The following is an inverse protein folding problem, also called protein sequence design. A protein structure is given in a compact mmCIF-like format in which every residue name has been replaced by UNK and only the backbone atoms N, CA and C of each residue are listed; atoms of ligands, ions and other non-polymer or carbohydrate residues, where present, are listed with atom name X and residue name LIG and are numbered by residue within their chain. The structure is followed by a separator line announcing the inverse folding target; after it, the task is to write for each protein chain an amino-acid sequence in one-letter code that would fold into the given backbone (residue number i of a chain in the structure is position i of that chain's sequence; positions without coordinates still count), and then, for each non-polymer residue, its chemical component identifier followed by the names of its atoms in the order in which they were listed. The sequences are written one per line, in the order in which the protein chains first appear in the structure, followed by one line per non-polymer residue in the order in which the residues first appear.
data_IF_097657835839
#
_entry.id   IF_097657835839
#
_cell.length_a   1.000
_cell.length_b   1.000
_cell.length_c   1.000
_cell.angle_alpha   90.00
_cell.angle_beta   90.00
_cell.angle_gamma   90.00
#
_symmetry.space_group_name_H-M   'P 1'
#
loop_
_entity.id
_entity.type
_entity.pdbx_description
1 polymer ?
#
# COMPACT_ATOMS: atom_id res chain seq x y z
N UNK A 1 -13.82 4.52 -0.35
CA UNK A 1 -12.67 3.22 0.01
C UNK A 1 -11.73 4.18 0.37
N UNK A 2 -10.91 3.51 1.35
CA UNK A 2 -9.37 3.76 1.48
C UNK A 2 -8.44 2.46 1.63
N UNK A 3 -7.32 3.15 0.49
CA UNK A 3 -6.28 1.94 0.10
C UNK A 3 -5.09 2.18 0.83
N UNK A 4 -4.36 1.16 1.17
CA UNK A 4 -3.41 1.10 2.04
C UNK A 4 -1.99 0.82 1.41
N UNK A 5 -1.34 1.90 1.50
CA UNK A 5 -0.11 1.38 0.41
C UNK A 5 1.17 1.48 1.70
N UNK A 6 2.33 0.57 1.20
CA UNK A 6 3.73 0.80 2.10
C UNK A 6 4.25 1.11 1.11
N UNK A 7 5.79 1.73 1.40
CA UNK A 7 6.95 1.96 0.76
C UNK A 7 8.36 1.44 1.26
N UNK A 8 9.06 0.86 0.58
CA UNK A 8 10.28 0.27 1.23
C UNK A 8 11.15 -0.70 0.06
N UNK A 9 12.29 -0.55 0.75
CA UNK A 9 13.08 -0.67 -0.38
C UNK A 9 13.35 -2.14 -1.15
N UNK A 10 13.44 -2.13 -2.52
CA UNK A 10 13.28 -3.37 -3.09
C UNK A 10 14.44 -3.66 -3.58
N UNK A 11 15.32 -4.65 -3.24
CA UNK A 11 17.16 -5.06 -3.51
C UNK A 11 16.86 -5.99 -4.72
N UNK A 12 15.64 -6.24 -5.33
CA UNK A 12 15.89 -6.71 -6.46
C UNK A 12 15.39 -5.71 -7.87
N UNK A 13 14.69 -4.38 -7.63
CA UNK A 13 14.96 -3.66 -8.05
C UNK A 13 15.88 -2.29 -7.97
N UNK A 14 16.81 -2.42 -7.14
CA UNK A 14 17.63 -1.60 -6.28
C UNK A 14 17.06 -0.30 -6.09
N UNK A 15 15.49 -0.17 -5.43
CA UNK A 15 15.14 1.16 -5.70
C UNK A 15 14.00 1.01 -4.72
N UNK A 16 13.66 2.23 -4.23
CA UNK A 16 11.85 1.88 -3.42
C UNK A 16 10.85 1.59 -4.37
N UNK A 17 9.77 0.89 -4.18
CA UNK A 17 8.83 0.53 -4.80
C UNK A 17 7.69 0.65 -3.67
N UNK A 18 6.95 1.30 -3.83
CA UNK A 18 5.06 0.91 -3.26
C UNK A 18 4.66 -0.14 -3.83
N UNK A 19 3.95 -0.58 -2.65
CA UNK A 19 2.79 -2.20 -2.99
C UNK A 19 1.46 -0.88 -2.23
N UNK A 20 0.35 -2.28 -3.08
CA UNK A 20 -0.89 -1.85 -2.27
C UNK A 20 -1.19 -2.99 -1.55
N UNK A 21 -1.43 -2.71 0.00
CA UNK A 21 -1.79 -4.15 0.89
C UNK A 21 -2.94 -4.41 0.95
N UNK A 22 -3.76 -3.27 0.90
CA UNK A 22 -5.52 -3.33 1.20
C UNK A 22 -6.23 -2.43 0.91
N UNK A 23 -7.86 -2.40 0.74
CA UNK A 23 -8.26 -1.66 0.63
C UNK A 23 -9.14 -1.96 2.44
N UNK A 24 -9.90 -0.59 2.68
CA UNK A 24 -10.96 -1.10 3.77
C UNK A 24 -12.02 0.40 3.79
N UNK A 25 -12.79 0.17 3.88
CA UNK A 25 -14.24 0.72 4.04
C UNK A 25 -14.23 2.08 4.91
N UNK A 26 -13.35 2.17 5.79
CA UNK A 26 -13.47 3.46 6.90
C UNK A 26 -12.04 3.84 6.81
N UNK A 27 -11.55 5.04 7.50
CA UNK A 27 -10.39 5.32 8.17
C UNK A 27 -9.87 5.05 9.12
N UNK A 28 -11.16 4.54 9.89
CA UNK A 28 -10.45 4.13 11.58
C UNK A 28 -9.49 2.43 10.85
N UNK A 29 -10.30 1.58 10.06
CA UNK A 29 -9.86 0.42 9.43
C UNK A 29 -8.78 0.97 8.95
N UNK A 30 -8.71 1.42 7.84
CA UNK A 30 -7.26 1.70 7.12
C UNK A 30 -6.62 2.06 7.94
N UNK A 31 -6.25 2.98 8.87
CA UNK A 31 -5.08 3.41 10.11
C UNK A 31 -4.85 2.06 10.97
N UNK A 32 -6.09 0.91 11.26
CA UNK A 32 -5.42 -0.29 12.09
C UNK A 32 -4.35 -0.67 11.56
N UNK A 33 -4.79 -1.16 10.12
CA UNK A 33 -3.85 -1.88 8.89
C UNK A 33 -2.38 -0.81 8.94
N UNK A 34 -2.97 0.05 8.26
CA UNK A 34 -1.11 0.93 8.61
C UNK A 34 -0.34 0.57 9.69
N UNK A 35 -1.23 1.07 11.52
CA UNK A 35 -0.46 0.33 12.29
C UNK A 35 0.21 -1.02 12.12
N UNK A 36 -0.59 -2.11 11.95
CA UNK A 36 -0.26 -3.40 11.85
C UNK A 36 0.51 -3.58 11.04
N UNK A 37 1.00 -3.33 9.77
CA UNK A 37 2.41 -3.21 8.70
C UNK A 37 3.49 -2.55 9.06
N UNK A 38 3.18 -1.59 10.10
CA UNK A 38 4.39 -0.70 10.41
C UNK A 38 4.92 -1.49 11.71
N UNK A 39 4.05 -2.21 12.54
CA UNK A 39 4.45 -3.33 13.51
C UNK A 39 5.10 -4.42 13.59
N UNK A 40 4.54 -5.08 12.12
CA UNK A 40 4.78 -6.42 11.56
C UNK A 40 5.88 -6.50 10.61
N UNK A 41 5.90 -5.15 9.65
CA UNK A 41 6.92 -5.30 8.66
C UNK A 41 7.56 -4.22 8.73
N UNK A 42 9.14 -4.48 9.29
CA UNK A 42 10.25 -3.77 9.25
C UNK A 42 10.85 -3.27 7.90
N UNK A 43 10.58 -3.91 6.74
CA UNK A 43 11.18 -3.66 5.58
C UNK A 43 10.57 -2.08 5.31
N UNK A 44 9.50 -1.70 5.24
CA UNK A 44 8.93 -0.78 4.90
C UNK A 44 8.87 0.59 6.24
N UNK A 45 9.44 1.76 5.01
CA UNK A 45 10.15 2.83 5.61
C UNK A 45 8.37 3.71 5.56
N UNK A 46 7.55 3.98 5.20
CA UNK A 46 6.58 4.45 5.04
C UNK A 46 5.53 3.79 4.58
N UNK A 47 4.61 3.74 5.49
CA UNK A 47 3.05 3.38 5.59
C UNK A 47 1.77 4.09 5.31
N UNK A 48 0.91 4.35 4.46
CA UNK A 48 -0.26 5.44 4.08
C UNK A 48 -1.28 4.74 3.73
N UNK A 49 -2.33 5.54 3.99
CA UNK A 49 -3.56 5.66 3.26
C UNK A 49 -4.06 6.50 2.27
N UNK A 50 -4.97 6.75 1.60
CA UNK A 50 -5.23 7.15 0.14
C UNK A 50 -7.22 7.23 0.25
N UNK A 51 -7.70 8.14 0.34
CA UNK A 51 -9.05 7.99 -0.03
C UNK A 51 -9.50 8.04 -1.24
N UNK A 52 -10.06 7.07 -2.03
CA UNK A 52 -10.74 7.54 -3.48
C UNK A 52 -12.14 6.85 -3.70
N UNK A 53 -12.55 7.28 -4.25
CA UNK A 53 -14.36 7.08 -4.43
C UNK A 53 -14.31 6.22 -5.76
N UNK A 54 -13.63 5.92 -6.28
CA UNK A 54 -12.88 5.05 -7.49
C UNK A 54 -12.83 3.72 -7.54
N UNK A 55 -13.22 2.53 -8.26
CA UNK A 55 -13.12 1.33 -8.20
C UNK A 55 -11.37 1.14 -8.03
N UNK A 56 -11.00 0.12 -6.92
CA UNK A 56 -9.68 -0.38 -7.04
C UNK A 56 -8.87 -0.63 -7.97
N UNK A 57 -9.60 -0.88 -9.24
CA UNK A 57 -8.85 -1.76 -10.44
C UNK A 57 -8.51 -0.30 -11.39
N UNK A 58 -9.46 0.96 -11.10
CA UNK A 58 -9.03 1.91 -11.68
C UNK A 58 -8.70 3.23 -10.98
N UNK A 59 -8.15 3.28 -10.08
CA UNK A 59 -7.07 3.73 -8.55
C UNK A 59 -6.03 3.00 -9.14
N UNK A 60 -5.77 1.77 -8.95
CA UNK A 60 -4.51 1.72 -8.67
C UNK A 60 -3.86 1.50 -10.50
N UNK A 61 -4.65 1.77 -11.47
CA UNK A 61 -4.03 1.83 -12.73
C UNK A 61 -3.39 3.73 -12.76
N UNK A 62 -3.65 4.37 -12.01
CA UNK A 62 -3.34 5.59 -11.57
C UNK A 62 -1.58 5.42 -11.77
N UNK A 63 -1.42 4.93 -10.84
CA UNK A 63 -0.12 4.34 -9.78
C UNK A 63 0.55 3.66 -10.68
N UNK A 64 -0.29 3.01 -11.60
CA UNK A 64 0.77 2.59 -12.65
C UNK A 64 2.02 1.55 -11.92
N UNK A 65 3.11 1.90 -12.26
CA UNK A 65 5.10 0.97 -12.53
C UNK A 65 4.77 1.48 -11.02
N UNK A 66 4.22 1.85 -9.74
CA UNK A 66 4.48 2.04 -8.61
C UNK A 66 3.71 0.77 -7.61
N UNK A 67 3.38 0.14 -8.63
CA UNK A 67 2.55 -1.48 -8.09
C UNK A 67 3.34 -2.24 -8.39
N UNK A 68 3.49 -2.99 -6.95
CA UNK A 68 3.97 -4.36 -6.95
C UNK A 68 3.20 -5.83 -6.39
N UNK A 69 3.23 -6.19 -7.44
CA UNK A 69 2.12 -7.32 -6.97
C UNK A 69 2.95 -8.79 -5.83
N UNK A 70 4.15 -8.30 -6.02
CA UNK A 70 5.08 -10.10 -5.29
C UNK A 70 4.43 -9.84 -3.62
N UNK A 71 3.98 -8.66 -3.13
CA UNK A 71 3.66 -8.33 -1.38
C UNK A 71 2.32 -8.97 -1.24
N UNK A 72 1.32 -9.42 -2.59
CA UNK A 72 0.15 -10.35 -2.41
C UNK A 72 -0.23 -11.73 -1.75
N UNK A 73 0.97 -11.90 -2.40
CA UNK A 73 0.91 -13.72 -2.48
C UNK A 73 1.35 -13.90 -0.85
#
# INVERSE_FOLDING_TARGET
MYYVFAKGYDRHACDYTEVHFGTRKTAADAKELCKDIHRTRSEFCEVWYERSNEPEEEFLSYRGSCYNRRYYQ
#
